data_IF_336910558516
#
_entry.id   IF_336910558516
#
_cell.length_a   1.000
_cell.length_b   1.000
_cell.length_c   1.000
_cell.angle_alpha   90.00
_cell.angle_beta   90.00
_cell.angle_gamma   90.00
#
_symmetry.space_group_name_H-M   'P 1'
#
loop_
_entity.id
_entity.type
_entity.pdbx_description
1 polymer ?
#
# COMPACT_ATOMS: atom_id res chain seq x y z
N UNK A 1 -24.78 9.80 -16.87
CA UNK A 1 -24.05 10.71 -16.80
C UNK A 1 -23.84 10.94 -15.51
N UNK A 2 -24.63 11.23 -14.63
CA UNK A 2 -24.80 11.62 -13.03
C UNK A 2 -24.16 10.82 -12.23
N UNK A 3 -24.47 9.67 -12.32
CA UNK A 3 -23.89 8.33 -11.84
C UNK A 3 -21.95 8.38 -11.57
N UNK A 4 -21.88 8.17 -13.29
CA UNK A 4 -20.42 7.73 -13.59
C UNK A 4 -20.13 9.00 -13.18
N UNK A 5 -20.14 10.08 -13.28
CA UNK A 5 -19.38 11.70 -12.15
C UNK A 5 -19.20 11.45 -11.10
N UNK A 6 -20.56 10.69 -10.49
CA UNK A 6 -20.29 10.43 -8.75
C UNK A 6 -19.13 9.46 -8.63
N UNK A 7 -19.21 8.27 -9.16
CA UNK A 7 -18.07 7.64 -8.94
C UNK A 7 -16.83 7.70 -9.32
N UNK A 8 -16.44 8.37 -10.31
CA UNK A 8 -15.18 9.18 -10.80
C UNK A 8 -14.93 10.39 -9.77
N UNK A 9 -15.44 11.09 -9.01
CA UNK A 9 -15.34 12.09 -7.80
C UNK A 9 -14.41 10.98 -6.85
N UNK A 10 -15.23 10.19 -6.13
CA UNK A 10 -15.19 9.41 -5.26
C UNK A 10 -13.87 8.16 -5.51
N UNK A 11 -13.41 8.07 -6.28
CA UNK A 11 -12.27 7.14 -6.97
C UNK A 11 -11.26 8.36 -6.74
N UNK A 12 -11.40 9.18 -7.29
CA UNK A 12 -10.79 10.61 -7.11
C UNK A 12 -9.67 10.34 -5.82
N UNK A 13 -10.72 10.98 -5.04
CA UNK A 13 -10.87 11.12 -4.25
C UNK A 13 -10.21 9.99 -3.41
N UNK A 14 -10.40 8.62 -3.11
CA UNK A 14 -9.25 7.57 -3.02
C UNK A 14 -8.33 7.40 -3.35
N UNK A 15 -7.45 7.98 -4.21
CA UNK A 15 -6.59 7.68 -5.14
C UNK A 15 -5.65 9.65 -4.75
N UNK A 16 -6.72 10.53 -4.63
CA UNK A 16 -5.71 11.52 -4.34
C UNK A 16 -4.43 11.65 -3.31
N UNK A 17 -4.68 10.45 -2.43
CA UNK A 17 -3.34 11.19 -0.98
C UNK A 17 -2.28 9.99 -1.81
N UNK A 18 -2.50 8.63 -2.36
CA UNK A 18 -1.51 8.39 -3.35
C UNK A 18 -0.63 9.08 -3.76
N UNK A 19 -1.78 9.89 -4.99
CA UNK A 19 -1.02 10.60 -6.39
C UNK A 19 0.28 11.84 -5.78
N UNK A 20 0.08 12.39 -4.07
CA UNK A 20 0.70 13.11 -3.22
C UNK A 20 1.41 12.50 -2.84
N UNK A 21 1.50 10.97 -2.28
CA UNK A 21 2.81 10.12 -2.47
C UNK A 21 3.86 10.03 -2.99
N UNK A 22 3.24 9.71 -4.66
CA UNK A 22 4.02 8.90 -5.83
C UNK A 22 5.61 10.57 -6.09
N UNK A 23 5.51 11.97 -6.14
CA UNK A 23 6.22 12.97 -5.97
C UNK A 23 6.98 12.80 -4.98
N UNK A 24 6.76 12.75 -4.12
CA UNK A 24 7.59 12.29 -2.24
C UNK A 24 8.45 11.29 -2.51
N UNK A 25 8.23 10.05 -3.00
CA UNK A 25 8.86 9.33 -3.18
C UNK A 25 9.90 8.76 -3.70
N UNK A 26 10.50 10.29 -4.72
CA UNK A 26 11.68 10.07 -5.30
C UNK A 26 12.42 11.78 -4.75
N UNK A 27 11.48 11.98 -3.38
CA UNK A 27 12.30 13.26 -2.70
C UNK A 27 13.99 13.06 -2.34
N UNK A 28 14.65 13.82 -2.57
CA UNK A 28 16.11 13.39 -2.35
C UNK A 28 16.59 13.35 -0.78
N UNK A 29 15.55 14.24 -0.26
CA UNK A 29 16.06 14.32 1.49
C UNK A 29 15.28 12.97 2.26
N UNK A 30 15.77 12.86 3.56
CA UNK A 30 14.96 11.83 4.47
C UNK A 30 13.92 12.51 4.66
N UNK A 31 13.24 13.84 4.33
CA UNK A 31 11.79 14.07 4.75
C UNK A 31 11.01 14.14 4.20
N UNK A 32 9.58 13.56 4.32
CA UNK A 32 8.40 13.57 3.51
C UNK A 32 7.37 14.41 3.63
N UNK A 33 8.40 15.78 3.07
CA UNK A 33 7.85 17.17 3.07
C UNK A 33 7.71 17.30 1.46
N UNK A 34 7.04 18.39 0.66
CA UNK A 34 7.61 18.99 -0.18
C UNK A 34 8.13 20.01 -0.36
N UNK A 35 9.59 20.03 -0.61
CA UNK A 35 10.81 20.80 -0.43
C UNK A 35 10.59 21.89 -1.82
N UNK A 36 11.29 23.36 -1.44
CA UNK A 36 10.99 24.47 -2.36
C UNK A 36 11.90 23.59 -3.74
N UNK A 37 13.01 22.56 -3.94
CA UNK A 37 13.54 22.60 -4.90
C UNK A 37 12.75 21.64 -5.70
N UNK A 38 11.97 20.98 -4.87
CA UNK A 38 10.47 19.69 -5.63
C UNK A 38 9.87 20.63 -6.41
N UNK A 39 9.18 21.90 -5.71
CA UNK A 39 8.45 22.61 -6.15
C UNK A 39 8.72 23.64 -7.60
N UNK A 40 10.17 24.03 -7.48
CA UNK A 40 10.52 24.51 -8.47
C UNK A 40 10.94 23.35 -9.49
N UNK A 41 10.41 22.77 -9.38
CA UNK A 41 10.70 21.27 -10.53
C UNK A 41 12.91 21.35 -10.88
N UNK A 42 13.53 21.48 -9.58
CA UNK A 42 15.31 21.42 -9.56
C UNK A 42 15.23 19.90 -9.54
N UNK A 43 15.73 19.39 -10.79
CA UNK A 43 16.98 18.32 -10.92
C UNK A 43 17.48 17.45 -9.86
N UNK A 44 18.17 18.62 -8.94
CA UNK A 44 18.98 18.30 -7.60
C UNK A 44 17.75 17.45 -6.58
N UNK A 45 16.94 18.23 -6.53
CA UNK A 45 15.46 17.52 -5.57
C UNK A 45 14.49 16.36 -5.77
N UNK A 46 15.32 15.48 -7.18
CA UNK A 46 14.59 14.30 -7.31
C UNK A 46 15.64 13.07 -7.09
N UNK A 47 15.78 12.04 -6.44
CA UNK A 47 16.23 10.81 -6.11
C UNK A 47 15.81 9.78 -6.32
N UNK A 48 15.97 8.34 -7.08
CA UNK A 48 15.56 7.46 -7.07
C UNK A 48 16.37 6.63 -5.50
N UNK A 49 16.91 7.16 -4.85
CA UNK A 49 17.93 6.26 -3.51
C UNK A 49 16.68 5.53 -2.72
N UNK A 50 15.75 5.66 -2.24
CA UNK A 50 15.03 4.87 -1.76
C UNK A 50 14.36 3.86 -2.34
N UNK A 51 14.46 3.75 -3.65
CA UNK A 51 14.10 2.32 -4.39
C UNK A 51 15.14 1.59 -4.69
N UNK A 52 16.59 2.24 -4.34
CA UNK A 52 17.55 1.42 -4.63
C UNK A 52 18.35 0.93 -2.89
N UNK A 53 17.87 1.16 -2.07
CA UNK A 53 17.77 1.39 -0.64
C UNK A 53 16.87 0.15 -0.16
N UNK A 54 15.82 -0.14 -1.07
CA UNK A 54 14.41 -1.05 -0.99
C UNK A 54 15.16 -2.11 -1.35
N UNK A 55 16.30 -2.42 -1.87
CA UNK A 55 16.64 -3.72 -2.85
C UNK A 55 18.05 -4.10 -2.20
N UNK A 56 19.05 -2.89 -1.63
CA UNK A 56 20.15 -3.18 -1.08
C UNK A 56 20.51 -3.39 1.04
N UNK A 57 19.29 -2.36 1.01
CA UNK A 57 19.33 -3.19 2.15
C UNK A 57 18.90 -4.22 3.17
N UNK A 58 20.14 -4.71 4.04
CA UNK A 58 18.77 -6.40 4.49
C UNK A 58 17.95 -6.08 5.42
N UNK A 59 17.88 -5.19 6.30
CA UNK A 59 16.85 -4.62 6.96
C UNK A 59 15.46 -4.77 5.80
N UNK A 60 15.57 -4.20 4.90
CA UNK A 60 14.15 -4.21 4.04
C UNK A 60 13.98 -5.44 3.66
N UNK A 61 15.01 -6.12 2.64
CA UNK A 61 14.92 -7.00 1.89
C UNK A 61 14.11 -8.46 3.45
N UNK A 62 14.05 -7.86 4.85
CA UNK A 62 14.27 -9.04 6.09
C UNK A 62 12.89 -8.52 6.17
N UNK A 63 12.63 -7.35 6.41
CA UNK A 63 10.97 -6.77 6.65
C UNK A 63 9.86 -7.57 5.61
N UNK A 64 10.31 -7.15 4.30
CA UNK A 64 9.58 -7.44 2.87
C UNK A 64 9.26 -8.92 3.13
N UNK A 65 10.50 -9.96 2.91
CA UNK A 65 10.18 -11.25 3.59
C UNK A 65 9.56 -11.62 4.53
N UNK A 66 9.62 -11.37 5.49
CA UNK A 66 8.52 -11.39 7.01
C UNK A 66 7.37 -11.37 6.35
N UNK A 67 7.16 -10.18 6.39
CA UNK A 67 5.74 -9.94 6.28
C UNK A 67 5.04 -10.56 5.19
N UNK A 68 5.51 -10.50 4.00
CA UNK A 68 5.01 -11.64 3.02
C UNK A 68 4.59 -12.91 3.15
N UNK A 69 5.49 -13.77 4.17
CA UNK A 69 5.55 -15.22 4.48
C UNK A 69 4.29 -15.21 5.82
N UNK A 70 4.09 -14.09 6.36
CA UNK A 70 3.03 -14.00 7.72
C UNK A 70 1.76 -13.68 6.90
N UNK A 71 2.03 -12.88 5.84
CA UNK A 71 0.54 -12.59 5.31
C UNK A 71 0.24 -13.67 4.55
N UNK A 72 0.86 -14.50 3.72
CA UNK A 72 0.10 -16.11 3.62
C UNK A 72 -0.09 -16.84 3.88
N UNK A 73 0.65 -16.95 5.04
CA UNK A 73 0.16 -18.02 6.09
C UNK A 73 -1.20 -17.31 6.96
N UNK A 74 -1.39 -16.04 7.29
CA UNK A 74 -2.47 -15.53 7.93
C UNK A 74 -3.74 -15.57 6.95
N UNK A 75 -3.33 -15.48 5.76
CA UNK A 75 -4.78 -15.48 4.40
C UNK A 75 -4.74 -17.13 4.38
N UNK A 76 -4.27 -18.31 4.69
CA UNK A 76 -4.60 -19.64 4.73
C UNK A 76 -5.49 -19.75 5.60
N UNK A 77 -5.06 -19.49 7.10
CA UNK A 77 -5.61 -20.06 8.38
C UNK A 77 -6.67 -18.80 8.32
N UNK A 78 -6.66 -17.77 8.43
CA UNK A 78 -8.35 -16.91 8.36
C UNK A 78 -9.10 -17.40 7.16
N UNK A 79 -8.08 -18.08 6.24
CA UNK A 79 -10.21 -18.16 5.05
C UNK A 79 -10.25 -19.78 5.24
N UNK A 80 -9.25 -20.93 5.68
CA UNK A 80 -9.81 -22.33 6.14
C UNK A 80 -10.34 -21.83 7.33
N UNK A 81 -10.39 -21.24 8.36
CA UNK A 81 -11.00 -21.28 9.50
C UNK A 81 -12.84 -20.41 9.58
N UNK A 82 -12.12 -19.23 8.98
CA UNK A 82 -13.44 -18.29 8.51
C UNK A 82 -14.17 -19.18 7.70
N UNK A 83 -13.63 -19.75 6.77
CA UNK A 83 -14.62 -20.75 5.73
C UNK A 83 -15.48 -21.92 6.70
N UNK A 84 -14.42 -22.39 7.22
CA UNK A 84 -15.27 -23.37 8.16
C UNK A 84 -16.29 -23.03 9.50
N UNK A 85 -15.76 -21.80 9.78
CA UNK A 85 -16.86 -21.11 10.66
C UNK A 85 -17.89 -20.71 10.22
N UNK A 86 -18.25 -20.25 8.88
CA UNK A 86 -19.42 -19.73 8.29
C UNK A 86 -20.20 -21.08 7.57
N UNK A 87 -19.88 -22.05 7.55
CA UNK A 87 -20.28 -23.11 7.02
C UNK A 87 -21.18 -23.70 8.17
N UNK A 88 -20.23 -23.75 9.36
CA UNK A 88 -20.88 -24.23 10.59
C UNK A 88 -21.96 -23.40 11.33
N UNK A 89 -21.82 -22.04 11.02
CA UNK A 89 -23.37 -20.87 11.05
C UNK A 89 -24.34 -21.35 10.34
N UNK A 90 -24.10 -21.35 9.21
CA UNK A 90 -24.64 -21.26 8.29
C UNK A 90 -25.62 -22.98 7.87
N UNK A 91 -25.59 -23.95 9.01
CA UNK A 91 -26.13 -25.20 9.25
C UNK A 91 -26.65 -25.24 10.11
N UNK A 92 -27.92 -25.13 9.82
CA UNK A 92 -29.17 -24.88 10.60
C UNK A 92 -29.18 -26.28 11.77
N UNK A 93 -28.66 -27.30 10.97
CA UNK A 93 -28.73 -28.90 11.40
C UNK A 93 -27.35 -28.93 12.15
N UNK A 94 -26.66 -28.11 12.82
CA UNK A 94 -25.98 -28.90 14.08
C UNK A 94 -27.46 -29.08 15.38
N UNK A 95 -27.23 -30.33 16.10
CA UNK A 95 -28.07 -30.66 16.80
C UNK A 95 -27.51 -29.08 18.11
#
# INVERSE_FOLDING_TARGET
AGYLAFCGVVLFFLIAPILTIIPLSFNATPYFTFTEGMLNLDSEAYSTRWYQEMFTSDQWLLALKNSTFIAFMATLVATGLGTLAALGLASSNLP
#
